data_IF_145154957773
#
_entry.id   IF_145154957773
#
_cell.length_a   1.000
_cell.length_b   1.000
_cell.length_c   1.000
_cell.angle_alpha   90.00
_cell.angle_beta   90.00
_cell.angle_gamma   90.00
#
_symmetry.space_group_name_H-M   'P 1'
#
loop_
_entity.id
_entity.type
_entity.pdbx_description
1 polymer ?
#
# COMPACT_ATOMS: atom_id res chain seq x y z
N UNK A 1 -1.26 13.09 30.64
CA UNK A 1 -1.91 12.24 29.44
C UNK A 1 -1.08 12.63 28.21
N UNK A 2 -0.05 11.77 28.42
CA UNK A 2 0.96 11.90 27.28
C UNK A 2 0.20 11.51 25.73
N UNK A 3 -0.32 12.48 25.26
CA UNK A 3 -1.01 12.50 23.51
C UNK A 3 0.11 11.89 22.86
N UNK A 4 0.66 10.89 22.82
CA UNK A 4 1.96 10.48 21.68
C UNK A 4 1.20 10.55 20.10
N UNK A 5 1.51 11.16 19.26
CA UNK A 5 1.13 11.42 17.96
C UNK A 5 1.19 10.33 17.35
N UNK A 6 0.14 9.43 17.25
CA UNK A 6 -0.30 8.27 16.91
C UNK A 6 0.44 8.59 15.04
N UNK A 7 1.26 8.17 15.18
CA UNK A 7 2.10 8.08 13.81
C UNK A 7 1.00 6.90 13.06
N UNK A 8 0.12 7.61 11.91
CA UNK A 8 -0.75 6.65 11.12
C UNK A 8 0.15 5.87 10.28
N UNK A 9 -0.40 4.83 11.07
CA UNK A 9 0.07 3.29 10.57
C UNK A 9 -0.83 2.73 9.45
N UNK A 10 -0.59 2.81 8.46
CA UNK A 10 -0.80 2.55 7.16
C UNK A 10 -1.25 0.80 7.51
N UNK A 11 -2.58 0.50 6.90
CA UNK A 11 -2.41 -0.96 6.60
C UNK A 11 -3.04 -1.36 5.00
N UNK A 12 -2.20 -2.70 4.74
CA UNK A 12 -2.73 -2.79 3.50
C UNK A 12 -3.63 -2.75 2.81
N UNK A 13 -4.73 -2.71 3.30
CA UNK A 13 -5.74 -1.98 2.67
C UNK A 13 -5.74 -0.62 2.61
N UNK A 14 -5.72 0.11 3.36
CA UNK A 14 -5.32 1.78 3.18
C UNK A 14 -4.20 1.98 2.14
N UNK A 15 -3.27 1.11 2.46
CA UNK A 15 -2.38 1.25 1.06
C UNK A 15 -2.91 0.93 -0.48
N UNK A 16 -3.55 0.07 -0.51
CA UNK A 16 -3.85 -0.12 -1.87
C UNK A 16 -4.92 0.64 -2.25
N UNK A 17 -6.28 1.27 -1.28
CA UNK A 17 -6.90 2.05 -1.12
C UNK A 17 -6.65 3.68 -1.99
N UNK A 18 -5.89 3.80 -1.07
CA UNK A 18 -4.63 5.07 -0.87
C UNK A 18 -4.27 5.00 -2.95
N UNK A 19 -3.30 3.89 -3.43
CA UNK A 19 -2.58 4.14 -4.33
C UNK A 19 -3.30 3.70 -5.52
N UNK A 20 -4.71 2.70 -5.53
CA UNK A 20 -5.86 2.94 -6.84
C UNK A 20 -6.43 4.14 -6.74
N UNK A 21 -6.66 4.79 -6.06
CA UNK A 21 -7.09 6.28 -5.89
C UNK A 21 -6.11 7.27 -6.55
N UNK A 22 -4.64 6.91 -6.38
CA UNK A 22 -4.09 7.96 -6.88
C UNK A 22 -3.84 7.39 -8.54
N UNK A 23 -3.62 6.23 -8.73
CA UNK A 23 -3.09 5.47 -9.79
C UNK A 23 -4.50 5.86 -10.90
N UNK A 24 -5.84 5.53 -10.89
CA UNK A 24 -6.96 6.02 -11.26
C UNK A 24 -7.17 7.46 -11.29
N UNK A 25 -6.65 8.50 -10.49
CA UNK A 25 -6.11 9.92 -10.76
C UNK A 25 -5.16 10.27 -11.86
N UNK A 26 -3.87 9.34 -11.80
CA UNK A 26 -3.27 9.56 -13.32
C UNK A 26 -3.33 9.25 -14.34
N UNK A 27 -4.92 8.71 -14.37
CA UNK A 27 -5.33 7.43 -15.64
C UNK A 27 -4.11 6.82 -16.33
N UNK A 28 -3.89 5.84 -15.01
CA UNK A 28 -3.16 4.54 -14.92
C UNK A 28 -4.30 3.07 -15.22
N UNK A 29 -3.73 2.86 -16.74
CA UNK A 29 -5.16 1.40 -16.51
C UNK A 29 -5.12 0.61 -15.60
N UNK A 30 -6.39 -0.19 -15.73
CA UNK A 30 -5.84 -1.71 -14.36
C UNK A 30 -5.67 -0.83 -13.02
N UNK A 31 -5.76 0.76 -12.31
CA UNK A 31 -5.03 1.11 -11.31
C UNK A 31 -5.23 0.17 -9.99
N UNK A 32 -6.27 -0.81 -9.96
CA UNK A 32 -6.16 -1.45 -8.80
C UNK A 32 -5.60 -3.10 -8.94
N UNK A 33 -4.94 -3.06 -10.34
CA UNK A 33 -4.33 -4.49 -10.24
C UNK A 33 -2.45 -3.95 -10.16
N UNK A 34 -2.75 -2.84 -10.62
CA UNK A 34 -1.02 -2.23 -10.93
C UNK A 34 -0.84 -1.95 -9.05
N UNK A 35 -2.07 -1.22 -8.61
CA UNK A 35 -1.17 -1.13 -6.98
C UNK A 35 -1.57 -2.72 -6.26
N UNK A 36 -1.67 -4.06 -6.63
CA UNK A 36 -1.88 -5.02 -5.80
C UNK A 36 -0.68 -5.54 -6.46
N UNK A 37 0.18 -5.54 -7.61
CA UNK A 37 1.38 -5.72 -7.99
C UNK A 37 2.29 -4.86 -7.03
N UNK A 38 2.08 -4.16 -7.13
CA UNK A 38 3.22 -3.17 -6.41
C UNK A 38 3.42 -3.70 -4.62
N UNK A 39 2.32 -3.86 -4.30
CA UNK A 39 2.01 -3.77 -3.33
C UNK A 39 2.41 -5.24 -2.85
N UNK A 40 2.19 -6.43 -3.52
CA UNK A 40 2.37 -8.06 -3.45
C UNK A 40 3.98 -7.48 -3.62
N UNK A 41 4.99 -6.91 -4.56
CA UNK A 41 6.20 -7.14 -4.76
C UNK A 41 6.89 -6.43 -3.35
N UNK A 42 6.37 -5.74 -2.66
CA UNK A 42 6.87 -4.60 -1.62
C UNK A 42 6.68 -5.42 -0.24
N UNK A 43 6.04 -6.01 -0.21
CA UNK A 43 5.49 -7.11 0.92
C UNK A 43 6.28 -8.94 0.47
N UNK A 44 6.96 -9.30 -0.43
CA UNK A 44 7.39 -9.68 -1.21
C UNK A 44 6.19 -11.17 -0.54
N UNK A 45 5.23 -10.85 -1.36
CA UNK A 45 4.31 -12.06 -0.81
C UNK A 45 2.95 -12.08 -2.40
N UNK A 46 2.53 -13.15 -1.86
CA UNK A 46 1.54 -13.03 -3.49
C UNK A 46 0.01 -12.19 -3.27
N UNK A 47 -0.69 -11.92 -4.33
CA UNK A 47 -1.73 -11.16 -4.61
C UNK A 47 -2.82 -11.07 -3.06
N UNK A 48 -2.97 -13.01 -3.46
CA UNK A 48 -4.24 -13.81 -2.89
C UNK A 48 -3.56 -13.20 -1.41
N UNK A 49 -2.75 -13.10 -0.39
CA UNK A 49 -1.97 -13.09 0.81
C UNK A 49 -2.07 -10.95 0.84
N UNK A 50 -2.52 -10.49 0.29
CA UNK A 50 -2.61 -9.05 0.47
C UNK A 50 -3.91 -9.06 0.74
N UNK A 51 -5.09 -10.12 0.18
CA UNK A 51 -6.61 -10.19 0.54
C UNK A 51 -6.94 -10.72 2.32
N UNK A 52 -6.25 -11.60 2.29
CA UNK A 52 -5.97 -12.44 4.18
C UNK A 52 -5.48 -11.41 5.25
N UNK A 53 -4.69 -10.09 4.55
CA UNK A 53 -3.68 -9.41 5.36
C UNK A 53 -4.25 -7.72 5.31
N UNK A 54 -5.66 -7.84 4.61
CA UNK A 54 -5.95 -6.41 4.85
C UNK A 54 -5.44 -5.36 5.82
N UNK A 55 -6.35 -6.01 7.13
CA UNK A 55 -6.37 -5.20 8.23
C UNK A 55 -4.27 -5.19 9.02
N UNK A 56 -3.71 -6.05 8.32
CA UNK A 56 -2.27 -5.93 8.90
C UNK A 56 -1.76 -4.72 8.20
N UNK A 57 -0.71 -3.67 9.26
CA UNK A 57 0.36 -2.95 9.35
C UNK A 57 1.87 -3.69 8.77
N UNK A 58 1.99 -3.11 7.48
CA UNK A 58 3.16 -3.52 7.24
C UNK A 58 4.60 -2.65 7.82
N UNK A 59 5.49 -3.33 7.76
CA UNK A 59 7.16 -2.52 8.31
C UNK A 59 6.91 -1.43 7.65
N UNK A 60 7.45 -0.23 8.40
CA UNK A 60 8.14 0.88 7.67
C UNK A 60 8.64 0.90 6.71
N UNK A 61 10.14 -0.46 6.78
CA UNK A 61 10.89 0.04 5.30
C UNK A 61 9.50 -1.15 4.20
N UNK A 62 9.01 -1.78 4.10
CA UNK A 62 7.98 -2.15 3.41
C UNK A 62 6.99 -0.70 2.71
N UNK A 63 6.34 -0.12 3.66
CA UNK A 63 5.65 1.09 3.34
C UNK A 63 6.82 1.71 2.13
N UNK A 64 8.22 2.24 2.72
CA UNK A 64 8.61 2.84 2.22
C UNK A 64 9.21 2.20 0.59
N UNK A 65 9.41 1.24 1.00
CA UNK A 65 10.05 0.29 -0.13
C UNK A 65 8.23 0.50 -1.34
N UNK A 66 7.05 0.22 -0.72
CA UNK A 66 6.28 0.15 -1.58
C UNK A 66 6.01 2.04 -2.30
N UNK A 67 6.02 2.89 -1.52
CA UNK A 67 5.74 4.38 -1.81
C UNK A 67 6.85 4.98 -2.80
N UNK A 68 8.04 4.49 -2.93
CA UNK A 68 8.86 4.69 -3.85
C UNK A 68 8.60 3.74 -5.00
N UNK A 69 8.15 2.77 -5.05
CA UNK A 69 7.69 1.89 -6.06
C UNK A 69 6.09 3.27 -6.73
N UNK A 70 5.37 3.28 -6.25
CA UNK A 70 4.16 3.99 -6.40
C UNK A 70 4.74 5.34 -7.27
N UNK A 71 5.60 6.10 -6.85
CA UNK A 71 6.26 7.72 -7.28
C UNK A 71 6.88 7.10 -8.32
N UNK A 72 7.43 6.13 -8.75
CA UNK A 72 7.82 5.87 -9.90
C UNK A 72 7.46 5.10 -11.08
N UNK A 73 5.78 5.45 -11.15
CA UNK A 73 5.08 4.85 -11.75
C UNK A 73 4.04 5.88 -12.21
#
# INVERSE_FOLDING_TARGET
>A
MDVKPQAVTWTIGELLQWTTTFFTRSGIDEARLSAELLLAHALDCSRMTLYTRFEQTPSPDQVAAFREMVKKR
#
